data_IF_500915008966
#
_entry.id   IF_500915008966
#
_cell.length_a   1.000
_cell.length_b   1.000
_cell.length_c   1.000
_cell.angle_alpha   90.00
_cell.angle_beta   90.00
_cell.angle_gamma   90.00
#
_symmetry.space_group_name_H-M   'P 1'
#
loop_
_entity.id
_entity.type
_entity.pdbx_description
1 polymer ?
#
# COMPACT_ATOMS: atom_id res chain seq x y z
N UNK A 1 18.47 2.66 17.78
CA UNK A 1 17.52 3.72 16.53
C UNK A 1 18.01 3.05 15.12
N UNK A 2 17.02 3.40 14.48
CA UNK A 2 17.64 2.71 12.64
C UNK A 2 17.76 3.79 12.41
N UNK A 3 19.39 3.62 11.81
CA UNK A 3 20.36 4.31 11.01
C UNK A 3 20.05 4.53 9.42
N UNK A 4 19.09 3.61 9.10
CA UNK A 4 18.42 3.34 7.71
C UNK A 4 18.37 5.05 7.35
N UNK A 5 18.90 5.65 6.26
CA UNK A 5 17.84 6.71 5.46
C UNK A 5 16.66 6.75 5.58
N UNK A 6 16.07 7.66 5.58
CA UNK A 6 14.09 7.18 5.32
C UNK A 6 14.60 7.73 3.75
N UNK A 7 13.63 6.84 3.17
CA UNK A 7 13.14 6.80 1.72
C UNK A 7 12.34 8.22 1.20
N UNK A 8 12.42 8.70 -0.06
CA UNK A 8 11.46 9.77 -0.62
C UNK A 8 11.17 9.36 -1.53
N UNK A 9 9.81 10.15 -1.41
CA UNK A 9 8.91 10.07 -2.87
C UNK A 9 9.75 9.55 -3.89
N UNK A 10 10.66 10.39 -4.52
CA UNK A 10 11.17 9.95 -5.38
C UNK A 10 11.87 8.42 -5.45
N UNK A 11 12.61 7.71 -4.18
CA UNK A 11 13.10 6.59 -3.86
C UNK A 11 12.11 5.67 -4.42
N UNK A 12 10.56 5.96 -3.85
CA UNK A 12 9.63 4.52 -3.75
C UNK A 12 8.79 4.87 -5.30
N UNK A 13 8.89 5.95 -6.03
CA UNK A 13 8.76 5.63 -7.45
C UNK A 13 9.50 4.57 -7.93
N UNK A 14 10.96 5.19 -7.79
CA UNK A 14 11.80 3.94 -8.63
C UNK A 14 11.71 2.88 -7.76
N UNK A 15 11.57 2.37 -6.27
CA UNK A 15 11.48 1.30 -5.82
C UNK A 15 9.99 0.27 -6.86
N UNK A 16 9.51 1.36 -6.91
CA UNK A 16 7.65 0.89 -7.37
C UNK A 16 8.11 0.35 -8.46
N UNK A 17 8.71 0.90 -9.34
CA UNK A 17 9.09 0.70 -10.87
C UNK A 17 9.50 -0.31 -11.18
N UNK A 18 10.66 -0.83 -10.08
CA UNK A 18 11.37 -2.22 -9.93
C UNK A 18 10.31 -3.45 -9.68
N UNK A 19 9.18 -3.90 -8.99
CA UNK A 19 8.77 -4.58 -8.58
C UNK A 19 7.86 -5.41 -9.91
N UNK A 20 7.67 -6.54 -9.96
CA UNK A 20 7.10 -6.62 -11.64
C UNK A 20 5.54 -6.79 -11.27
N UNK A 21 5.10 -6.68 -9.84
CA UNK A 21 3.57 -6.96 -9.95
C UNK A 21 3.18 -5.58 -9.82
N UNK A 22 3.61 -4.57 -9.14
CA UNK A 22 3.48 -2.92 -8.93
C UNK A 22 3.78 -2.72 -10.63
N UNK A 23 4.37 -3.20 -11.62
CA UNK A 23 4.09 -2.45 -12.59
C UNK A 23 2.96 -3.17 -13.80
N UNK A 24 2.84 -4.42 -13.26
CA UNK A 24 1.97 -5.12 -14.39
C UNK A 24 0.63 -4.77 -13.62
N UNK A 25 0.39 -4.11 -12.45
CA UNK A 25 -1.14 -3.71 -11.76
C UNK A 25 -0.98 -2.30 -12.13
N UNK A 26 -0.38 -1.56 -12.29
CA UNK A 26 -0.53 -0.06 -12.87
C UNK A 26 -0.48 0.76 -11.43
N UNK A 27 0.41 0.07 -11.03
CA UNK A 27 0.57 1.39 -9.28
C UNK A 27 1.13 2.22 -9.41
N UNK A 28 0.69 3.51 -9.36
CA UNK A 28 1.00 4.83 -9.34
C UNK A 28 1.34 4.98 -7.46
N UNK A 29 2.60 5.47 -7.23
CA UNK A 29 2.86 6.38 -6.12
C UNK A 29 2.56 7.64 -5.18
N UNK A 30 1.33 7.75 -5.49
CA UNK A 30 0.85 9.74 -5.52
C UNK A 30 1.79 10.44 -4.53
N UNK A 31 1.87 9.78 -3.16
CA UNK A 31 2.23 10.90 -2.22
C UNK A 31 3.32 9.62 -1.10
N UNK A 32 4.32 10.14 -0.75
CA UNK A 32 4.72 9.23 0.53
C UNK A 32 6.26 10.29 1.15
N UNK A 33 5.95 10.67 2.26
CA UNK A 33 6.54 11.45 3.70
C UNK A 33 5.77 11.01 4.69
N UNK A 34 6.74 11.38 5.70
CA UNK A 34 6.69 11.35 7.03
C UNK A 34 5.71 10.58 7.75
N UNK A 35 5.74 9.29 7.16
CA UNK A 35 5.15 8.14 7.72
C UNK A 35 3.48 8.17 6.94
N UNK A 36 3.55 8.51 5.74
CA UNK A 36 2.18 7.99 5.01
C UNK A 36 2.46 8.23 3.59
N UNK A 37 1.83 7.24 3.08
CA UNK A 37 2.09 7.23 1.67
C UNK A 37 0.23 6.88 0.70
N UNK A 38 0.74 7.27 -0.25
CA UNK A 38 -0.53 7.53 -1.09
C UNK A 38 -0.40 6.42 -2.34
N UNK A 39 -1.20 5.35 -2.51
CA UNK A 39 -0.91 4.33 -4.29
C UNK A 39 -2.71 4.02 -4.89
N UNK A 40 -2.31 4.66 -6.05
CA UNK A 40 -3.60 4.56 -6.59
C UNK A 40 -3.15 2.99 -7.55
N UNK A 41 -4.10 2.47 -8.09
CA UNK A 41 -4.36 1.41 -9.07
C UNK A 41 -5.76 1.73 -9.84
N UNK A 42 -5.21 1.68 -11.52
CA UNK A 42 -7.06 1.72 -12.32
C UNK A 42 -7.61 0.49 -12.42
N UNK A 43 -9.02 0.97 -12.37
CA UNK A 43 -9.43 -1.04 -12.54
C UNK A 43 -8.51 -2.01 -13.65
N UNK A 44 -8.45 -3.12 -13.10
CA UNK A 44 -8.05 -3.58 -14.14
C UNK A 44 -8.77 -5.58 -14.28
N UNK A 45 -9.62 -5.57 -14.91
CA UNK A 45 -10.05 -6.81 -15.23
C UNK A 45 -9.89 -8.20 -14.97
N UNK A 46 -8.19 -8.01 -15.18
CA UNK A 46 -7.48 -9.32 -14.94
C UNK A 46 -7.18 -9.34 -13.77
N UNK A 47 -7.28 -8.71 -12.81
CA UNK A 47 -7.67 -8.80 -11.17
C UNK A 47 -8.32 -9.40 -10.82
N UNK A 48 -9.65 -9.40 -11.38
CA UNK A 48 -11.09 -9.47 -10.61
C UNK A 48 -10.71 -11.51 -10.13
N UNK A 49 -12.23 -10.85 -8.77
CA UNK A 49 -12.13 -12.75 -8.62
C UNK A 49 -13.24 -13.46 -9.93
N UNK A 50 -13.63 -14.31 -9.11
CA UNK A 50 -14.97 -15.19 -9.80
C UNK A 50 -16.48 -14.72 -10.21
N UNK A 51 -16.56 -13.64 -9.12
CA UNK A 51 -17.90 -12.51 -9.22
C UNK A 51 -17.37 -11.03 -9.27
N UNK A 52 -16.30 -11.35 -10.18
CA UNK A 52 -16.17 -9.88 -10.98
C UNK A 52 -15.84 -8.28 -10.27
N UNK A 53 -15.15 -8.91 -8.65
CA UNK A 53 -15.08 -7.77 -7.80
C UNK A 53 -13.26 -8.17 -8.00
N UNK A 54 -12.62 -7.00 -7.81
CA UNK A 54 -10.90 -6.49 -7.41
C UNK A 54 -11.24 -8.29 -6.21
N UNK A 55 -10.04 -8.83 -7.02
CA UNK A 55 -9.74 -10.13 -5.92
C UNK A 55 -8.78 -9.51 -4.60
N UNK A 56 -9.30 -10.71 -3.81
CA UNK A 56 -8.78 -10.10 -2.19
C UNK A 56 -7.10 -9.97 -2.44
N UNK A 57 -6.50 -11.10 -3.24
CA UNK A 57 -4.88 -10.85 -3.32
C UNK A 57 -4.84 -9.18 -3.66
N UNK A 58 -5.55 -8.75 -4.64
CA UNK A 58 -5.43 -7.36 -5.08
C UNK A 58 -5.42 -6.52 -4.01
N UNK A 59 -6.23 -6.54 -3.36
CA UNK A 59 -6.68 -5.84 -2.12
C UNK A 59 -5.40 -5.77 -1.19
N UNK A 60 -5.06 -6.89 -1.05
CA UNK A 60 -3.55 -7.36 0.04
C UNK A 60 -2.51 -6.64 -0.46
N UNK A 61 -2.11 -6.50 -1.84
CA UNK A 61 -1.16 -6.43 -2.65
C UNK A 61 -1.15 -4.83 -2.38
N UNK A 62 -2.46 -4.39 -2.62
CA UNK A 62 -2.22 -2.68 -2.27
C UNK A 62 -2.24 -2.31 -1.08
N UNK A 63 -2.83 -2.73 0.11
CA UNK A 63 -2.72 -2.34 1.48
C UNK A 63 -1.44 -2.67 2.16
N UNK A 64 -0.58 -3.90 1.63
CA UNK A 64 0.60 -3.78 1.92
C UNK A 64 1.64 -3.20 1.44
N UNK A 65 1.57 -2.83 0.16
CA UNK A 65 2.57 -1.68 -0.23
C UNK A 65 2.19 -0.19 0.14
N UNK A 66 1.09 -0.09 0.63
CA UNK A 66 1.00 1.59 0.95
C UNK A 66 1.15 1.35 2.48
N UNK A 67 1.08 0.30 3.24
CA UNK A 67 2.33 0.64 4.50
C UNK A 67 3.51 0.22 4.27
N UNK A 68 4.16 -0.38 3.48
CA UNK A 68 5.51 -0.60 3.41
C UNK A 68 6.18 0.51 3.02
N UNK A 69 5.39 1.51 1.93
CA UNK A 69 6.25 2.76 1.67
C UNK A 69 5.79 3.72 2.94
N UNK A 70 5.30 3.64 3.27
CA UNK A 70 4.39 4.46 4.66
C UNK A 70 5.48 4.49 5.42
N UNK A 71 5.95 3.29 6.03
CA UNK A 71 7.16 2.96 6.70
C UNK A 71 8.66 2.93 6.19
N UNK A 72 8.78 2.96 5.03
CA UNK A 72 9.88 3.35 4.36
C UNK A 72 10.30 4.91 4.67
N UNK A 73 9.73 5.37 4.60
CA UNK A 73 9.38 7.54 4.42
C UNK A 73 10.10 7.62 5.71
N UNK A 74 10.07 6.52 7.26
CA UNK A 74 10.49 6.90 8.43
C UNK A 74 11.12 5.93 8.72
N UNK A 75 11.57 4.75 8.25
CA UNK A 75 13.04 3.85 8.35
C UNK A 75 13.52 3.02 7.20
N UNK A 76 13.18 3.45 5.82
CA UNK A 76 14.29 3.27 5.15
C UNK A 76 14.02 2.04 4.66
N UNK A 77 15.12 0.98 3.61
CA UNK A 77 14.53 -0.59 3.45
C UNK A 77 13.54 -1.27 4.42
N UNK A 78 12.52 -1.91 3.93
CA UNK A 78 11.52 -2.70 5.11
C UNK A 78 10.87 -3.79 4.33
N UNK A 79 10.54 -4.73 5.33
CA UNK A 79 9.68 -6.21 5.20
C UNK A 79 8.74 -6.54 5.72
N UNK A 80 7.64 -7.06 5.30
CA UNK A 80 6.37 -7.06 6.08
C UNK A 80 6.61 -8.33 7.00
N UNK A 81 6.56 -8.69 7.34
CA UNK A 81 6.40 -9.76 8.69
C UNK A 81 4.98 -10.33 8.91
N UNK A 82 4.36 -9.41 9.22
CA UNK A 82 2.96 -9.98 9.01
C UNK A 82 1.53 -8.91 8.87
N UNK A 83 1.14 -9.62 8.16
CA UNK A 83 -0.13 -8.73 7.52
C UNK A 83 -1.54 -9.53 8.19
N UNK A 84 -2.58 -8.50 8.15
CA UNK A 84 -3.82 -9.06 8.04
C UNK A 84 -4.81 -7.92 7.79
N UNK A 85 -5.95 -8.27 6.81
CA UNK A 85 -7.07 -7.36 6.69
C UNK A 85 -8.02 -7.37 6.59
N UNK A 86 -9.37 -6.80 6.78
CA UNK A 86 -10.68 -6.83 6.46
C UNK A 86 -11.23 -6.44 5.27
N UNK A 87 -11.88 -7.23 4.61
CA UNK A 87 -12.45 -6.99 3.44
C UNK A 87 -13.92 -6.48 4.06
N UNK A 88 -14.58 -5.18 3.65
CA UNK A 88 -15.60 -4.67 4.40
C UNK A 88 -16.85 -4.38 3.38
N UNK A 89 -16.57 -5.11 2.12
CA UNK A 89 -17.31 -4.80 1.14
C UNK A 89 -17.17 -5.00 -0.47
N UNK A 90 -17.59 -5.95 -1.30
CA UNK A 90 -17.29 -5.92 -2.54
C UNK A 90 -16.71 -4.70 -2.96
N UNK A 91 -15.14 -5.26 -3.51
CA UNK A 91 -14.38 -3.50 -4.19
C UNK A 91 -14.29 -3.51 -5.75
N UNK A 92 -15.44 -2.48 -6.47
CA UNK A 92 -15.52 -2.16 -7.29
C UNK A 92 -15.37 -0.65 -7.82
N UNK A 93 -14.69 0.02 -8.86
CA UNK A 93 -14.57 1.22 -9.57
C UNK A 93 -14.13 1.24 -10.20
N UNK A 94 -13.23 2.40 -10.91
CA UNK A 94 -12.34 3.30 -11.50
C UNK A 94 -11.35 2.83 -11.50
N UNK A 95 -11.11 3.42 -10.18
CA UNK A 95 -9.45 3.38 -9.44
C UNK A 95 -9.71 3.09 -7.98
N UNK A 96 -8.22 2.30 -7.35
CA UNK A 96 -8.64 2.09 -5.81
C UNK A 96 -7.30 2.76 -5.83
N UNK A 97 -7.90 3.28 -4.37
CA UNK A 97 -6.62 4.03 -3.78
C UNK A 97 -6.35 3.51 -2.61
N UNK A 98 -5.05 3.12 -2.18
CA UNK A 98 -4.57 3.02 -0.82
C UNK A 98 -4.25 3.85 0.07
N UNK A 99 -4.30 4.36 1.21
CA UNK A 99 -3.62 5.27 1.64
C UNK A 99 -3.14 4.18 3.14
N UNK A 100 -1.67 4.53 2.96
CA UNK A 100 -1.27 3.75 4.64
C UNK A 100 -0.54 5.07 5.36
N UNK A 101 -0.34 4.33 6.43
CA UNK A 101 0.07 5.54 7.55
C UNK A 101 0.50 4.36 9.11
N UNK A 102 2.20 5.16 8.95
CA UNK A 102 2.89 4.33 10.20
C UNK A 102 2.66 4.59 11.70
N UNK A 103 1.70 3.62 12.42
CA UNK A 103 0.95 3.94 13.50
C UNK A 103 2.46 3.89 14.49
N UNK A 104 2.74 3.40 14.58
CA UNK A 104 4.18 3.42 15.67
C UNK A 104 5.69 3.18 14.73
N UNK A 105 6.83 3.81 14.76
CA UNK A 105 8.05 3.27 14.49
C UNK A 105 8.95 3.05 15.34
N UNK A 106 8.76 2.14 15.62
CA UNK A 106 10.03 1.47 16.49
C UNK A 106 11.34 0.99 15.83
N UNK A 107 12.06 0.95 16.73
CA UNK A 107 13.71 0.61 16.45
C UNK A 107 13.85 -0.97 15.00
N UNK A 108 13.04 -1.88 15.86
CA UNK A 108 13.10 -3.42 15.35
C UNK A 108 11.89 -3.32 15.07
N UNK A 109 10.74 -2.84 14.88
CA UNK A 109 9.29 -2.79 14.49
C UNK A 109 8.65 -1.69 14.36
N UNK A 110 7.58 -1.90 13.26
CA UNK A 110 7.18 -0.82 12.30
C UNK A 110 5.51 -1.03 12.65
N UNK A 111 4.80 -0.79 13.37
CA UNK A 111 3.35 -0.81 13.38
C UNK A 111 2.69 0.05 11.96
N UNK A 112 2.16 -0.32 10.94
CA UNK A 112 1.59 0.73 10.04
C UNK A 112 0.08 0.26 9.42
N UNK A 113 -0.43 0.96 9.05
CA UNK A 113 -2.20 0.51 8.65
C UNK A 113 -2.15 1.06 7.42
N UNK A 114 -3.79 0.76 6.82
CA UNK A 114 -4.07 1.12 5.55
C UNK A 114 -5.38 0.85 5.26
N UNK A 115 -5.84 2.32 4.25
CA UNK A 115 -7.72 1.74 4.18
C UNK A 115 -7.56 1.93 2.17
N UNK A 116 -8.48 0.73 1.90
CA UNK A 116 -8.40 0.75 0.77
C UNK A 116 -10.12 1.68 0.13
N UNK A 117 -9.91 2.62 -0.85
CA UNK A 117 -10.44 3.45 -1.10
C UNK A 117 -11.05 3.08 -2.95
N UNK A 118 -11.90 2.73 -3.00
CA UNK A 118 -12.88 2.26 -4.38
C UNK A 118 -13.18 4.04 -4.92
N UNK A 119 -12.74 4.42 -6.44
CA UNK A 119 -13.34 5.69 -6.37
C UNK A 119 -13.70 5.35 -7.76
N UNK A 120 -15.17 5.74 -7.78
CA UNK A 120 -16.27 5.62 -8.98
C UNK A 120 -15.83 6.92 -9.98
N UNK A 121 -16.87 6.84 -10.85
CA UNK A 121 -16.49 7.88 -12.27
C UNK A 121 -17.03 9.27 -11.74
N UNK A 122 -17.24 9.54 -11.11
CA UNK A 122 -17.58 10.70 -10.46
C UNK A 122 -16.41 11.18 -9.13
N UNK A 123 -15.80 10.29 -9.06
CA UNK A 123 -14.28 11.11 -8.13
C UNK A 123 -14.86 10.66 -7.09
N UNK A 124 -16.13 10.24 -6.59
CA UNK A 124 -16.73 9.55 -5.33
C UNK A 124 -15.82 8.52 -4.40
N UNK A 125 -15.30 8.41 -3.22
CA UNK A 125 -14.41 7.27 -2.77
C UNK A 125 -15.22 6.45 -1.74
N UNK A 126 -15.35 5.43 -2.05
CA UNK A 126 -15.92 4.75 -1.00
C UNK A 126 -15.24 3.34 -0.48
N UNK A 127 -14.78 3.26 1.36
CA UNK A 127 -13.91 2.16 1.78
C UNK A 127 -14.17 1.04 1.68
N UNK A 128 -13.17 0.15 1.22
CA UNK A 128 -13.70 -1.45 0.60
C UNK A 128 -12.95 -2.18 1.60
N UNK A 129 -11.74 -2.36 1.85
CA UNK A 129 -11.06 -2.65 3.07
C UNK A 129 -10.12 -1.80 3.88
N UNK A 130 -9.84 -2.46 4.84
CA UNK A 130 -8.54 -2.17 5.79
C UNK A 130 -7.48 -3.10 5.98
N UNK A 131 -6.11 -2.19 6.45
CA UNK A 131 -4.98 -3.68 6.70
C UNK A 131 -4.38 -3.29 7.88
N UNK A 132 -3.56 -4.03 8.04
CA UNK A 132 -2.84 -3.37 9.85
C UNK A 132 -1.30 -4.50 9.07
N UNK A 133 0.25 -3.97 9.50
CA UNK A 133 1.17 -4.89 8.71
C UNK A 133 2.44 -4.50 9.82
N UNK A 134 3.04 -5.76 10.49
CA UNK A 134 4.12 -5.56 11.06
C UNK A 134 5.16 -5.83 10.20
N UNK A 135 6.04 -4.94 10.23
CA UNK A 135 7.02 -4.44 9.10
C UNK A 135 8.42 -4.64 10.52
N UNK A 136 9.33 -5.07 9.37
CA UNK A 136 11.07 -5.06 10.02
C UNK A 136 11.47 -3.90 9.11
N UNK A 137 13.08 -3.18 9.88
CA UNK A 137 13.89 -2.40 8.92
C UNK A 137 14.73 -3.73 7.98
N UNK A 138 15.00 -3.88 7.05
CA UNK A 138 15.95 -4.85 6.05
C UNK A 138 17.44 -4.29 6.69
N UNK A 139 18.00 -3.36 7.12
CA UNK A 139 19.22 -2.80 7.17
C UNK A 139 20.35 -1.86 6.06
N UNK A 140 18.79 -2.17 4.82
CA UNK A 140 20.13 -1.49 4.02
C UNK A 140 19.08 -0.79 2.89
#
# INVERSE_FOLDING_TARGET
>A
MNTNPALTLSDLIAANASAGLNRQAGFEVVTAENGIAEIRMPWNDGFTQYSGYLHAGMIAALLDTACGFAAATNAGGVMASHFSMNCLRPAVGRTFVAKGTTVKAGRKQIFARAELFAENEQGEMLLVATGETLIVPTGG
#
